data_IF_291875038443
#
_entry.id   IF_291875038443
#
_cell.length_a   1.000
_cell.length_b   1.000
_cell.length_c   1.000
_cell.angle_alpha   90.00
_cell.angle_beta   90.00
_cell.angle_gamma   90.00
#
_symmetry.space_group_name_H-M   'P 1'
#
loop_
_entity.id
_entity.type
_entity.pdbx_description
1 polymer ?
#
# COMPACT_ATOMS: atom_id res chain seq x y z
N UNK A 1 2.70 11.27 -30.36
CA UNK A 1 1.04 10.69 -29.32
C UNK A 1 0.89 10.80 -27.65
N UNK A 2 2.02 9.87 -27.52
CA UNK A 2 2.10 9.73 -25.71
C UNK A 2 1.40 11.02 -25.21
N UNK A 3 2.13 12.32 -25.33
CA UNK A 3 1.80 13.70 -24.34
C UNK A 3 0.58 13.62 -24.31
N UNK A 4 -0.34 13.52 -25.64
CA UNK A 4 -1.70 14.09 -25.32
C UNK A 4 -2.65 13.02 -24.69
N UNK A 5 -2.02 11.78 -25.03
CA UNK A 5 -2.85 10.40 -23.86
C UNK A 5 -2.84 10.69 -22.43
N UNK A 6 -1.76 11.05 -22.17
CA UNK A 6 -1.10 11.13 -20.88
C UNK A 6 -2.19 12.46 -19.93
N UNK A 7 -2.00 13.97 -21.07
CA UNK A 7 -2.40 14.39 -20.35
C UNK A 7 -4.09 14.51 -20.37
N UNK A 8 -4.80 13.89 -21.02
CA UNK A 8 -6.15 13.54 -21.40
C UNK A 8 -6.55 12.93 -20.40
N UNK A 9 -6.12 11.47 -19.61
CA UNK A 9 -6.13 10.68 -18.38
C UNK A 9 -6.23 11.92 -17.22
N UNK A 10 -4.77 12.88 -16.82
CA UNK A 10 -4.98 13.53 -15.55
C UNK A 10 -5.94 14.39 -15.61
N UNK A 11 -6.39 15.40 -16.56
CA UNK A 11 -7.56 16.56 -17.20
C UNK A 11 -9.10 15.69 -16.62
N UNK A 12 -9.23 14.41 -17.07
CA UNK A 12 -10.05 13.62 -16.63
C UNK A 12 -10.41 13.08 -15.22
N UNK A 13 -9.25 12.66 -15.00
CA UNK A 13 -9.06 12.61 -13.19
C UNK A 13 -9.64 13.94 -12.09
N UNK A 14 -8.69 14.73 -12.98
CA UNK A 14 -9.55 15.86 -11.94
C UNK A 14 -10.91 16.56 -12.48
N UNK A 15 -11.26 15.95 -13.47
CA UNK A 15 -12.95 16.37 -13.98
C UNK A 15 -13.57 15.44 -13.21
N UNK A 16 -13.34 14.04 -12.74
CA UNK A 16 -14.11 13.41 -12.30
C UNK A 16 -14.47 13.70 -11.08
N UNK A 17 -13.18 14.17 -10.19
CA UNK A 17 -13.70 14.43 -8.43
C UNK A 17 -13.85 15.77 -8.49
N UNK A 18 -14.10 16.88 -9.06
CA UNK A 18 -14.47 18.05 -9.47
C UNK A 18 -15.92 17.90 -9.34
N UNK A 19 -16.21 17.11 -10.54
CA UNK A 19 -17.99 16.80 -10.35
C UNK A 19 -18.22 16.05 -9.12
N UNK A 20 -17.89 15.32 -8.74
CA UNK A 20 -18.07 13.99 -7.61
C UNK A 20 -18.00 14.90 -6.36
N UNK A 21 -17.19 15.68 -6.25
CA UNK A 21 -17.35 16.54 -4.82
C UNK A 21 -18.25 17.69 -5.16
N UNK A 22 -19.18 18.40 -6.49
CA UNK A 22 -19.72 19.65 -6.47
C UNK A 22 -21.37 18.64 -6.58
N UNK A 23 -21.53 17.38 -6.79
CA UNK A 23 -22.64 16.53 -6.82
C UNK A 23 -23.26 16.18 -5.29
N UNK A 24 -21.72 15.83 -4.82
CA UNK A 24 -21.88 15.22 -3.10
C UNK A 24 -22.29 16.86 -2.47
N UNK A 25 -21.69 17.89 -2.86
CA UNK A 25 -21.73 19.01 -2.01
C UNK A 25 -23.24 19.71 -2.03
N UNK A 26 -24.08 19.44 -3.31
CA UNK A 26 -25.19 20.04 -3.55
C UNK A 26 -26.19 19.28 -3.02
N UNK A 27 -26.16 17.63 -3.18
CA UNK A 27 -26.94 16.75 -3.01
C UNK A 27 -27.20 16.28 -1.24
N UNK A 28 -26.39 16.77 -0.65
CA UNK A 28 -26.11 16.45 0.38
C UNK A 28 -25.10 17.86 1.31
N UNK A 29 -25.84 18.83 1.23
CA UNK A 29 -25.33 20.79 1.35
C UNK A 29 -25.06 20.04 3.30
N UNK A 30 -26.22 19.41 4.21
CA UNK A 30 -25.57 20.17 5.58
C UNK A 30 -24.99 18.79 5.88
N UNK A 31 -24.59 18.16 5.17
CA UNK A 31 -23.29 17.15 5.34
C UNK A 31 -21.97 16.76 4.62
N UNK A 32 -21.81 18.30 3.68
CA UNK A 32 -20.59 18.73 3.19
C UNK A 32 -19.53 18.83 3.71
N UNK A 33 -18.44 18.34 3.39
CA UNK A 33 -16.93 18.88 3.35
C UNK A 33 -16.78 20.17 3.49
N UNK A 34 -16.53 20.37 5.21
CA UNK A 34 -16.02 22.22 5.00
C UNK A 34 -15.06 22.60 3.99
N UNK A 35 -15.04 23.65 3.79
CA UNK A 35 -14.13 24.13 2.23
C UNK A 35 -12.76 23.78 2.78
N UNK A 36 -11.99 23.84 3.61
CA UNK A 36 -10.93 23.46 4.50
C UNK A 36 -10.51 22.08 3.60
N UNK A 37 -11.60 21.11 3.97
CA UNK A 37 -10.97 19.44 3.38
C UNK A 37 -11.00 19.37 1.82
N UNK A 38 -11.95 20.14 1.60
CA UNK A 38 -12.41 20.43 -0.13
C UNK A 38 -11.71 21.27 -0.62
N UNK A 39 -11.19 21.91 -0.45
CA UNK A 39 -9.67 22.78 -0.90
C UNK A 39 -8.45 21.79 -0.79
N UNK A 40 -8.06 20.74 0.47
CA UNK A 40 -6.75 19.85 0.46
C UNK A 40 -7.21 18.94 -0.39
N UNK A 41 -8.63 18.40 -0.36
CA UNK A 41 -9.21 17.03 -1.60
C UNK A 41 -8.44 17.24 -2.92
N UNK A 42 -8.98 18.93 -3.05
CA UNK A 42 -8.40 19.42 -4.42
C UNK A 42 -7.32 19.27 -4.53
N UNK A 43 -6.50 19.63 -3.72
CA UNK A 43 -4.83 20.51 -4.03
C UNK A 43 -4.57 19.01 -4.15
N UNK A 44 -4.95 17.81 -3.15
CA UNK A 44 -4.13 16.33 -3.19
C UNK A 44 -4.08 15.86 -4.81
N UNK A 45 -5.22 16.29 -5.42
CA UNK A 45 -5.41 15.78 -6.89
C UNK A 45 -5.06 16.32 -8.12
N UNK A 46 -4.73 17.99 -7.78
CA UNK A 46 -3.83 18.35 -8.48
C UNK A 46 -2.19 18.12 -8.28
N UNK A 47 -2.26 18.20 -7.34
CA UNK A 47 -0.65 18.08 -6.55
C UNK A 47 -0.06 16.40 -7.61
N UNK A 48 -1.43 15.03 -7.36
CA UNK A 48 -0.75 14.11 -8.20
C UNK A 48 -0.89 13.83 -9.50
N UNK A 49 -1.92 14.25 -10.18
CA UNK A 49 -2.44 14.71 -11.18
C UNK A 49 -1.18 15.61 -12.07
N UNK A 50 -1.08 16.64 -11.64
CA UNK A 50 -0.07 17.85 -12.37
C UNK A 50 0.94 17.42 -12.19
N UNK A 51 1.68 17.10 -11.19
CA UNK A 51 3.65 17.31 -10.52
C UNK A 51 3.81 15.97 -11.45
N UNK A 52 2.62 14.91 -11.86
CA UNK A 52 2.72 13.40 -12.51
C UNK A 52 3.16 13.60 -13.81
N UNK A 53 2.03 14.34 -14.09
CA UNK A 53 2.48 14.90 -15.44
C UNK A 53 3.44 15.97 -16.00
N UNK A 54 4.01 17.09 -15.26
CA UNK A 54 4.89 17.81 -15.18
C UNK A 54 6.31 17.03 -15.64
N UNK A 55 6.57 15.96 -14.52
CA UNK A 55 7.83 15.23 -14.16
C UNK A 55 8.08 14.07 -15.54
N UNK A 56 7.18 13.88 -15.86
CA UNK A 56 7.13 12.42 -16.71
C UNK A 56 7.52 13.11 -18.20
N UNK A 57 7.07 14.59 -18.33
CA UNK A 57 7.41 15.43 -19.54
C UNK A 57 8.78 15.73 -19.69
N UNK A 58 9.23 16.09 -17.71
CA UNK A 58 10.91 16.76 -18.08
C UNK A 58 11.81 15.84 -17.93
N UNK A 59 11.74 14.86 -17.27
CA UNK A 59 12.60 13.31 -16.99
C UNK A 59 12.83 12.66 -17.83
N UNK A 60 11.82 12.84 -19.19
CA UNK A 60 11.39 11.72 -20.50
C UNK A 60 13.21 11.19 -20.83
N UNK A 61 13.96 12.29 -21.24
CA UNK A 61 14.85 12.09 -21.89
C UNK A 61 16.50 11.58 -21.04
N UNK A 62 16.35 11.92 -19.42
CA UNK A 62 17.22 11.48 -18.71
C UNK A 62 18.23 10.11 -18.86
N UNK A 63 18.66 9.78 -18.13
CA UNK A 63 19.92 8.50 -18.46
C UNK A 63 18.87 7.56 -17.07
N UNK A 64 19.07 6.24 -17.47
CA UNK A 64 18.42 5.40 -15.99
C UNK A 64 18.99 6.20 -14.63
N UNK A 65 20.29 6.19 -14.59
CA UNK A 65 20.87 6.57 -13.24
C UNK A 65 20.67 8.35 -13.23
N UNK A 66 20.72 9.04 -13.62
CA UNK A 66 20.23 10.33 -13.44
C UNK A 66 18.74 10.54 -13.47
N UNK A 67 17.74 9.50 -13.85
CA UNK A 67 16.24 9.62 -13.64
C UNK A 67 16.21 8.72 -12.09
N UNK A 68 17.03 7.38 -12.00
CA UNK A 68 16.87 7.23 -10.57
C UNK A 68 17.19 8.26 -9.49
N UNK A 69 18.11 8.82 -9.71
CA UNK A 69 18.67 9.73 -8.83
C UNK A 69 17.81 10.81 -7.97
N UNK A 70 17.38 11.52 -9.46
CA UNK A 70 15.94 12.79 -9.51
C UNK A 70 14.76 11.98 -8.78
N UNK A 71 14.21 10.87 -9.01
CA UNK A 71 13.05 9.86 -8.79
C UNK A 71 13.56 10.00 -6.95
N UNK A 72 15.17 9.46 -6.12
CA UNK A 72 15.37 9.77 -5.13
C UNK A 72 14.94 11.34 -4.40
N UNK A 73 15.56 11.82 -4.61
CA UNK A 73 16.14 13.22 -4.06
C UNK A 73 14.53 14.12 -4.42
N UNK A 74 14.02 13.84 -5.31
CA UNK A 74 12.33 14.71 -5.28
C UNK A 74 11.69 14.25 -4.23
N UNK A 75 11.56 12.51 -4.39
CA UNK A 75 10.92 11.80 -3.12
C UNK A 75 11.12 11.95 -1.90
N UNK A 76 12.27 12.00 -1.42
CA UNK A 76 13.26 12.33 -0.35
C UNK A 76 12.14 13.97 0.21
N UNK A 77 12.68 14.74 -0.58
CA UNK A 77 12.27 16.02 -0.27
C UNK A 77 11.08 16.41 -0.33
N UNK A 78 10.06 15.78 -0.83
CA UNK A 78 8.40 16.00 -0.64
C UNK A 78 8.10 15.41 1.03
N UNK A 79 8.80 14.48 1.17
CA UNK A 79 8.69 13.49 2.28
C UNK A 79 9.05 13.94 3.33
N UNK A 80 10.16 14.71 3.33
CA UNK A 80 10.39 15.57 4.60
C UNK A 80 9.62 16.60 4.57
N UNK A 81 9.67 17.46 3.60
CA UNK A 81 8.37 18.58 3.73
C UNK A 81 7.27 18.24 4.19
N UNK A 82 6.91 17.02 3.88
CA UNK A 82 5.73 16.38 4.63
C UNK A 82 5.98 16.40 5.65
N UNK A 83 6.68 15.26 6.66
CA UNK A 83 6.73 15.31 7.45
C UNK A 83 7.08 16.59 8.65
N UNK A 84 7.62 17.66 8.19
CA UNK A 84 7.85 18.86 8.94
C UNK A 84 6.34 19.53 9.09
N UNK A 85 5.88 19.32 7.97
CA UNK A 85 4.28 20.23 7.71
C UNK A 85 3.23 19.00 8.47
N UNK A 86 3.16 17.66 8.59
CA UNK A 86 2.23 17.32 9.68
C UNK A 86 2.86 17.40 11.24
N UNK A 87 3.61 17.52 11.61
CA UNK A 87 4.46 17.62 13.23
C UNK A 87 3.62 18.59 13.39
N UNK A 88 4.05 20.11 11.94
CA UNK A 88 3.60 21.26 12.53
C UNK A 88 2.09 21.44 12.84
N UNK A 89 1.08 20.49 12.18
CA UNK A 89 -0.14 20.69 11.73
C UNK A 89 -0.83 19.84 13.39
N UNK A 90 -0.39 18.86 13.95
CA UNK A 90 -0.75 17.82 14.97
C UNK A 90 0.19 18.71 16.37
N UNK A 91 1.15 19.55 16.45
CA UNK A 91 1.37 20.22 17.52
C UNK A 91 0.40 21.47 17.66
N UNK A 92 -0.09 22.26 16.26
CA UNK A 92 -1.03 23.30 16.22
C UNK A 92 -2.33 22.44 16.62
N UNK A 93 -2.79 21.68 16.91
CA UNK A 93 -4.20 20.85 16.96
C UNK A 93 -3.98 20.18 18.62
N UNK A 94 -3.14 20.13 19.15
CA UNK A 94 -3.20 18.76 20.25
C UNK A 94 -2.07 19.42 21.51
N UNK A 95 -1.15 19.88 20.89
CA UNK A 95 -0.06 20.05 21.40
C UNK A 95 1.23 19.17 21.58
N UNK A 96 0.86 18.07 21.12
CA UNK A 96 1.99 17.04 20.61
C UNK A 96 1.86 16.56 19.02
N UNK A 97 3.47 16.23 19.19
CA UNK A 97 3.74 16.41 17.75
C UNK A 97 3.68 14.60 17.31
N UNK A 98 2.55 13.99 17.37
CA UNK A 98 2.10 13.03 17.25
C UNK A 98 0.25 12.82 16.68
N UNK A 99 -0.02 12.05 15.67
CA UNK A 99 -1.31 11.78 15.61
C UNK A 99 -2.04 11.59 16.92
N UNK A 100 -3.29 12.33 17.23
CA UNK A 100 -4.36 12.39 18.10
C UNK A 100 -5.26 11.09 17.91
N UNK A 101 -5.54 10.65 16.69
CA UNK A 101 -6.54 9.86 16.31
C UNK A 101 -6.47 8.82 16.13
N UNK A 102 -4.86 8.36 16.55
CA UNK A 102 -4.36 6.88 15.99
C UNK A 102 -3.71 6.41 17.22
N UNK A 103 -4.84 5.31 18.01
CA UNK A 103 -4.37 4.87 19.06
C UNK A 103 -3.19 3.97 18.44
N UNK A 104 -2.68 2.99 17.96
CA UNK A 104 -1.65 2.23 17.38
C UNK A 104 -0.51 3.12 17.35
N UNK A 105 -0.10 4.22 16.71
CA UNK A 105 0.68 4.99 16.90
C UNK A 105 1.43 5.67 18.44
N UNK A 106 0.50 5.75 18.97
CA UNK A 106 0.79 5.82 20.86
C UNK A 106 1.53 4.46 21.23
N UNK A 107 0.51 3.47 21.18
CA UNK A 107 0.73 2.17 21.49
C UNK A 107 2.39 1.67 20.71
N UNK A 108 2.27 1.61 19.66
CA UNK A 108 3.86 1.43 19.46
C UNK A 108 5.34 2.52 20.13
N UNK A 109 4.88 4.07 20.16
CA UNK A 109 5.81 4.74 20.95
C UNK A 109 6.07 4.31 22.54
N UNK A 110 5.03 4.27 23.26
CA UNK A 110 4.90 3.77 24.21
C UNK A 110 5.74 2.52 24.88
N UNK A 111 5.41 1.62 23.96
CA UNK A 111 5.86 0.00 23.97
C UNK A 111 7.00 0.09 23.83
N UNK A 112 7.76 1.10 22.67
CA UNK A 112 9.48 0.92 22.13
C UNK A 112 9.89 1.75 23.36
N UNK A 113 9.37 2.97 24.00
CA UNK A 113 9.90 3.89 24.84
C UNK A 113 10.07 2.71 26.33
N UNK A 114 9.26 1.79 26.79
CA UNK A 114 9.78 0.64 27.45
C UNK A 114 10.91 -0.21 27.47
N UNK A 115 10.55 -0.75 26.12
CA UNK A 115 11.81 -1.62 26.26
C UNK A 115 13.04 -1.38 25.62
N UNK A 116 12.79 0.46 25.52
CA UNK A 116 14.72 0.76 25.49
C UNK A 116 15.33 0.42 26.57
N UNK A 117 14.58 1.43 27.62
CA UNK A 117 15.07 1.58 28.90
C UNK A 117 15.19 0.12 29.33
N UNK A 118 14.69 -0.97 29.04
CA UNK A 118 14.96 -1.88 29.91
C UNK A 118 16.41 -2.71 28.71
N UNK A 119 16.33 -1.91 27.32
CA UNK A 119 17.88 -2.64 26.88
C UNK A 119 18.74 -2.07 27.50
N UNK A 120 18.98 -0.68 27.36
CA UNK A 120 19.94 0.40 28.16
C UNK A 120 19.88 -0.03 29.61
N UNK A 121 19.36 -0.95 30.33
CA UNK A 121 19.77 -1.43 31.57
C UNK A 121 20.25 -2.73 31.18
N UNK A 122 19.96 -3.43 30.06
CA UNK A 122 21.30 -4.95 29.93
C UNK A 122 20.02 -6.12 30.07
N UNK A 123 18.72 -5.68 30.08
CA UNK A 123 18.20 -6.75 30.53
C UNK A 123 17.20 -7.46 28.83
N UNK A 124 17.87 -7.70 28.11
CA UNK A 124 17.64 -7.78 26.57
C UNK A 124 16.80 -9.46 27.31
N UNK A 125 17.34 -10.16 27.44
CA UNK A 125 16.27 -11.68 27.90
C UNK A 125 14.33 -11.27 28.28
N UNK A 126 14.71 -9.83 28.82
CA UNK A 126 13.21 -9.93 29.08
C UNK A 126 12.01 -9.31 27.96
N UNK A 127 12.62 -8.80 27.06
CA UNK A 127 11.82 -7.77 25.85
C UNK A 127 11.20 -9.03 25.22
N UNK A 128 11.46 -9.94 24.52
CA UNK A 128 10.69 -11.04 24.11
C UNK A 128 9.47 -11.63 25.11
N UNK A 129 9.95 -12.22 26.32
CA UNK A 129 8.39 -12.61 26.57
C UNK A 129 7.64 -11.02 26.97
N UNK A 130 7.84 -10.10 27.57
CA UNK A 130 6.83 -9.18 27.74
C UNK A 130 6.49 -8.32 26.29
N UNK A 131 7.55 -8.58 24.95
CA UNK A 131 6.26 -8.55 24.10
C UNK A 131 5.16 -9.54 23.55
N UNK A 132 5.63 -11.11 23.64
CA UNK A 132 4.06 -11.77 23.72
C UNK A 132 3.15 -11.69 24.57
N UNK A 133 3.23 -11.01 25.71
CA UNK A 133 2.26 -10.95 27.10
C UNK A 133 1.52 -9.61 26.60
N UNK A 134 2.27 -8.95 26.00
CA UNK A 134 1.45 -7.32 26.10
C UNK A 134 0.78 -6.92 24.32
N UNK A 135 1.45 -7.70 23.42
CA UNK A 135 1.11 -7.79 21.92
C UNK A 135 -0.48 -8.22 21.36
N UNK A 136 -0.41 -7.03 20.66
CA UNK A 136 -1.78 -7.43 19.70
C UNK A 136 -0.96 -8.83 18.74
N UNK A 137 -0.24 -9.42 18.73
CA UNK A 137 -0.06 -10.46 18.39
C UNK A 137 1.51 -10.37 17.33
N UNK A 138 1.88 -11.40 16.63
CA UNK A 138 2.98 -11.38 16.41
C UNK A 138 3.59 -10.41 15.56
N UNK A 139 2.31 -10.04 14.08
CA UNK A 139 1.97 -8.85 13.33
C UNK A 139 2.41 -7.84 13.50
N UNK A 140 2.79 -7.23 14.75
CA UNK A 140 3.31 -5.54 15.38
C UNK A 140 4.34 -5.78 15.74
N UNK A 141 5.02 -6.73 16.25
CA UNK A 141 6.15 -7.19 17.39
C UNK A 141 6.91 -6.76 16.04
N UNK A 142 7.73 -7.04 15.13
CA UNK A 142 8.23 -6.73 14.61
C UNK A 142 8.81 -5.08 14.30
N UNK A 143 7.28 -4.18 14.16
CA UNK A 143 7.98 -3.30 14.48
C UNK A 143 8.47 -1.82 15.78
N UNK A 144 7.59 -2.90 16.59
CA UNK A 144 8.15 -2.00 18.03
C UNK A 144 9.75 -2.47 18.15
N UNK A 145 10.19 -3.31 17.70
CA UNK A 145 11.42 -4.07 18.07
C UNK A 145 12.13 -3.21 17.03
N UNK A 146 11.93 -2.87 15.94
CA UNK A 146 12.57 -1.48 15.12
C UNK A 146 12.67 -0.40 16.37
N UNK A 147 11.49 0.28 16.48
CA UNK A 147 11.90 1.05 17.39
C UNK A 147 12.30 1.38 18.79
N UNK A 148 12.40 0.35 18.94
CA UNK A 148 13.02 0.08 20.28
C UNK A 148 14.81 -0.47 20.27
N UNK A 149 15.29 -0.44 18.65
CA UNK A 149 16.61 -0.61 18.67
C UNK A 149 17.05 0.90 18.47
N UNK A 150 16.13 1.54 17.33
CA UNK A 150 15.73 3.00 17.43
C UNK A 150 16.32 3.95 18.42
N UNK A 151 15.60 3.50 19.75
CA UNK A 151 15.58 4.76 20.73
C UNK A 151 16.41 4.31 21.88
N UNK A 152 17.24 2.97 21.89
CA UNK A 152 18.18 2.50 22.33
C UNK A 152 19.06 3.24 21.88
N UNK A 153 19.60 3.11 20.61
CA UNK A 153 20.53 3.93 19.76
C UNK A 153 20.47 5.55 19.75
N UNK A 154 19.78 6.12 19.18
CA UNK A 154 19.63 7.29 19.36
C UNK A 154 18.96 8.23 20.33
N UNK A 155 18.32 7.33 21.02
CA UNK A 155 17.24 8.18 22.36
C UNK A 155 16.38 8.13 21.69
N UNK A 156 15.16 8.47 22.84
CA UNK A 156 13.20 8.15 22.55
C UNK A 156 13.18 9.36 21.90
N UNK A 157 13.45 9.90 20.50
CA UNK A 157 13.47 10.61 19.75
C UNK A 157 12.19 10.56 18.45
N UNK A 158 11.01 11.10 18.35
CA UNK A 158 10.42 11.02 17.02
C UNK A 158 10.29 11.41 15.81
N UNK A 159 11.49 12.15 15.83
CA UNK A 159 12.01 12.52 14.05
C UNK A 159 12.96 11.54 13.80
N UNK A 160 14.04 11.15 14.90
CA UNK A 160 14.60 10.35 13.90
C UNK A 160 14.13 8.90 13.25
N UNK A 161 12.56 8.04 13.89
CA UNK A 161 12.06 6.93 13.32
C UNK A 161 11.61 7.84 11.56
N UNK A 162 10.78 8.87 11.88
CA UNK A 162 10.08 9.88 10.69
C UNK A 162 11.28 9.59 9.85
N UNK A 163 12.43 10.56 9.92
CA UNK A 163 13.72 10.64 8.63
C UNK A 163 13.81 9.31 8.32
N UNK A 164 14.57 8.13 8.87
CA UNK A 164 14.51 7.00 8.63
C UNK A 164 13.76 6.58 7.39
N UNK A 165 12.29 6.44 7.83
CA UNK A 165 11.08 6.38 6.73
C UNK A 165 11.05 7.46 6.07
N UNK A 166 11.34 8.23 5.48
CA UNK A 166 10.86 8.87 4.62
C UNK A 166 12.55 8.80 3.76
N UNK A 167 13.51 8.43 4.16
CA UNK A 167 14.62 7.85 3.20
C UNK A 167 14.54 5.95 2.71
N UNK A 168 13.65 5.58 3.63
CA UNK A 168 12.96 3.98 3.26
C UNK A 168 12.09 4.54 1.72
N UNK A 169 11.51 5.16 1.91
CA UNK A 169 9.94 5.81 1.23
C UNK A 169 10.30 6.48 0.03
N UNK A 170 11.00 6.83 0.10
CA UNK A 170 12.26 7.60 -1.00
C UNK A 170 13.06 6.52 -2.01
N UNK A 171 13.84 5.79 -1.45
CA UNK A 171 14.18 4.65 -1.70
C UNK A 171 13.37 3.53 -2.34
N UNK A 172 11.64 3.18 -2.09
CA UNK A 172 10.74 2.54 -2.67
C UNK A 172 10.43 2.77 -3.71
N UNK A 173 10.39 4.12 -3.89
CA UNK A 173 10.34 4.82 -5.71
C UNK A 173 10.94 4.00 -6.56
N UNK A 174 12.60 3.84 -6.34
CA UNK A 174 13.81 3.77 -7.19
C UNK A 174 13.24 1.84 -7.02
N UNK A 175 12.90 0.95 -6.10
CA UNK A 175 12.69 -0.25 -6.19
C UNK A 175 11.69 -0.38 -7.45
N UNK A 176 10.48 0.25 -7.28
CA UNK A 176 9.29 -0.04 -7.84
C UNK A 176 9.65 0.38 -9.45
N UNK A 177 10.89 1.40 -9.60
CA UNK A 177 11.64 1.99 -11.03
C UNK A 177 12.16 0.63 -11.62
N UNK A 178 12.75 -0.13 -10.68
CA UNK A 178 13.84 -1.28 -11.41
C UNK A 178 13.19 -2.80 -10.97
N UNK A 179 11.95 -2.63 -10.25
CA UNK A 179 11.07 -4.25 -10.79
C UNK A 179 10.55 -3.63 -12.10
N UNK A 180 9.91 -2.25 -12.07
CA UNK A 180 9.27 -2.80 -13.38
C UNK A 180 9.77 -2.54 -14.78
N UNK A 181 10.94 -1.82 -14.66
CA UNK A 181 12.54 -1.92 -15.79
C UNK A 181 12.67 -2.94 -16.12
N UNK A 182 12.57 -3.76 -15.02
CA UNK A 182 13.20 -5.15 -15.28
C UNK A 182 12.12 -6.27 -15.84
N UNK A 183 10.66 -6.30 -16.12
CA UNK A 183 9.67 -6.96 -16.30
C UNK A 183 8.99 -6.18 -17.91
N UNK A 184 8.87 -4.88 -17.64
CA UNK A 184 7.86 -4.37 -18.28
C UNK A 184 8.71 -3.22 -19.04
N UNK A 185 9.40 -3.22 -19.37
CA UNK A 185 10.57 -2.49 -20.00
C UNK A 185 10.50 -0.76 -19.46
N UNK A 186 11.35 0.56 -19.44
CA UNK A 186 11.79 1.70 -19.35
C UNK A 186 10.79 2.61 -19.49
N UNK A 187 10.18 1.90 -20.53
CA UNK A 187 8.81 3.37 -20.46
C UNK A 187 8.02 3.16 -19.27
N UNK A 188 7.70 1.97 -18.84
CA UNK A 188 6.71 1.85 -17.69
C UNK A 188 7.16 2.41 -16.49
N UNK A 189 8.49 1.91 -16.68
CA UNK A 189 9.18 1.87 -15.41
C UNK A 189 9.34 3.60 -14.98
N UNK A 190 9.29 4.34 -15.69
CA UNK A 190 9.07 5.97 -15.62
C UNK A 190 8.00 6.36 -14.99
N UNK A 191 6.86 5.67 -15.46
CA UNK A 191 5.56 6.14 -15.49
C UNK A 191 5.29 5.62 -13.54
N UNK A 192 5.53 4.25 -13.70
CA UNK A 192 5.10 3.83 -12.48
C UNK A 192 6.06 4.92 -11.27
N UNK A 193 7.32 4.87 -11.44
CA UNK A 193 8.09 5.23 -10.60
C UNK A 193 7.60 6.96 -10.32
N UNK A 194 7.07 7.60 -11.36
CA UNK A 194 6.63 9.04 -11.29
C UNK A 194 5.75 9.18 -10.67
N UNK A 195 4.72 8.48 -10.82
CA UNK A 195 3.19 8.27 -10.22
C UNK A 195 3.47 7.44 -8.18
N UNK A 196 4.51 6.93 -8.54
CA UNK A 196 5.22 6.58 -6.36
C UNK A 196 5.58 8.08 -5.88
N UNK A 197 6.49 8.42 -6.57
CA UNK A 197 7.06 9.71 -5.92
C UNK A 197 5.72 10.91 -5.89
N UNK A 198 5.02 11.20 -6.13
CA UNK A 198 4.05 11.70 -6.11
C UNK A 198 2.64 10.72 -5.66
N UNK A 199 2.44 10.42 -5.17
CA UNK A 199 1.51 9.55 -4.68
C UNK A 199 1.43 9.64 -3.33
N UNK A 200 0.19 10.21 -3.21
CA UNK A 200 -0.64 10.58 -1.70
C UNK A 200 -0.71 9.29 -0.67
N UNK A 201 -0.87 8.44 -0.97
CA UNK A 201 -0.84 7.46 0.15
C UNK A 201 0.50 7.02 0.53
N UNK A 202 1.85 7.25 -0.15
CA UNK A 202 3.15 7.10 0.48
C UNK A 202 3.63 8.67 1.57
N UNK A 203 2.65 9.14 0.85
CA UNK A 203 3.25 10.80 1.53
C UNK A 203 2.58 10.26 2.88
N UNK A 204 1.61 10.49 2.89
CA UNK A 204 0.67 11.08 3.96
C UNK A 204 1.51 9.45 4.84
N UNK A 205 1.36 7.98 4.66
CA UNK A 205 1.56 7.34 5.54
C UNK A 205 3.37 7.42 6.02
N UNK A 206 4.08 8.27 5.41
CA UNK A 206 5.22 8.81 5.67
C UNK A 206 5.36 10.02 6.44
N UNK A 207 4.51 10.12 7.31
CA UNK A 207 3.85 11.13 7.79
C UNK A 207 3.44 10.81 9.37
N UNK A 208 2.87 9.78 9.33
CA UNK A 208 2.35 9.04 10.73
C UNK A 208 2.99 8.22 11.49
N UNK A 209 3.23 8.40 12.41
CA UNK A 209 4.13 7.16 13.17
C UNK A 209 3.22 5.51 13.32
N UNK A 210 2.80 5.34 11.72
CA UNK A 210 2.56 4.10 11.77
C UNK A 210 3.47 3.18 10.83
N UNK A 211 3.41 1.67 11.13
CA UNK A 211 4.70 0.57 10.58
C UNK A 211 4.45 0.61 9.15
N UNK A 212 3.10 0.85 8.39
CA UNK A 212 2.93 0.77 6.93
C UNK A 212 3.84 1.36 5.89
N UNK A 213 4.45 2.29 5.89
CA UNK A 213 5.76 2.85 5.12
C UNK A 213 6.69 1.90 5.12
N UNK A 214 7.24 1.43 6.43
CA UNK A 214 8.23 0.20 6.76
C UNK A 214 8.15 -1.09 5.91
N UNK A 215 6.81 -1.38 6.03
CA UNK A 215 6.36 -3.05 5.83
C UNK A 215 6.07 -3.07 4.24
N UNK A 216 5.76 -1.76 3.72
CA UNK A 216 5.40 -1.49 2.13
C UNK A 216 7.03 -1.32 1.47
N UNK A 217 7.43 -0.92 2.25
CA UNK A 217 8.96 -0.72 1.60
C UNK A 217 10.00 -2.00 1.90
N UNK A 218 9.60 -3.13 3.17
CA UNK A 218 10.58 -4.09 3.06
C UNK A 218 9.50 -5.22 1.79
N UNK A 219 8.31 -4.87 2.17
CA UNK A 219 7.58 -6.07 1.43
C UNK A 219 8.00 -5.64 -0.76
N UNK A 220 7.89 -4.93 -0.97
CA UNK A 220 8.19 -4.09 -2.44
C UNK A 220 10.20 -4.75 -2.59
N UNK A 221 10.84 -4.55 -1.87
CA UNK A 221 12.24 -4.44 -2.09
C UNK A 221 12.35 -6.28 -2.07
N UNK A 222 11.72 -7.02 -1.36
CA UNK A 222 11.62 -8.44 -1.34
C UNK A 222 11.05 -9.10 -2.39
N UNK A 223 10.15 -8.44 -2.99
CA UNK A 223 9.59 -8.59 -4.16
C UNK A 223 10.44 -8.54 -5.44
N UNK A 224 11.21 -7.39 -5.15
CA UNK A 224 12.43 -6.91 -6.13
C UNK A 224 13.48 -7.87 -6.08
N UNK A 225 13.92 -8.27 -4.94
CA UNK A 225 14.97 -9.37 -4.89
C UNK A 225 14.78 -10.38 -5.42
N UNK A 226 13.71 -11.01 -4.93
CA UNK A 226 12.93 -12.27 -5.65
C UNK A 226 12.83 -11.79 -7.16
N UNK A 227 12.57 -11.15 -7.94
CA UNK A 227 12.72 -11.17 -9.27
C UNK A 227 13.73 -11.09 -9.71
N UNK A 228 14.88 -9.99 -9.26
CA UNK A 228 16.10 -10.36 -9.43
C UNK A 228 16.54 -11.95 -9.51
N UNK A 229 16.36 -12.29 -8.48
CA UNK A 229 16.75 -14.22 -8.64
C UNK A 229 15.95 -14.90 -9.15
N UNK A 230 14.77 -14.33 -9.92
CA UNK A 230 14.44 -15.34 -10.79
C UNK A 230 14.92 -15.20 -12.28
N UNK A 231 15.58 -13.90 -11.94
CA UNK A 231 16.05 -13.59 -13.90
C UNK A 231 17.67 -13.36 -13.72
N UNK A 232 18.67 -14.25 -12.16
CA UNK A 232 19.72 -14.20 -11.89
C UNK A 232 20.26 -14.87 -13.02
N UNK A 233 20.90 -14.77 -13.85
CA UNK A 233 21.92 -15.62 -14.65
C UNK A 233 23.31 -16.37 -13.42
N UNK A 234 23.84 -16.21 -12.72
CA UNK A 234 24.17 -16.77 -11.36
C UNK A 234 23.67 -16.48 -10.72
N UNK A 235 24.42 -17.37 -9.25
CA UNK A 235 23.62 -17.70 -8.04
C UNK A 235 24.63 -17.68 -7.17
N UNK A 236 24.81 -16.61 -6.29
CA UNK A 236 25.58 -16.58 -4.87
C UNK A 236 25.01 -16.15 -3.82
N UNK A 237 25.19 -16.98 -2.47
CA UNK A 237 24.75 -16.49 -1.24
C UNK A 237 23.84 -15.61 -1.11
N UNK A 238 24.38 -14.41 -1.35
CA UNK A 238 23.77 -13.27 -1.49
C UNK A 238 22.26 -12.95 -2.14
N UNK A 239 22.22 -13.50 -3.26
CA UNK A 239 21.35 -13.91 -4.17
C UNK A 239 19.62 -14.20 -3.45
N UNK A 240 20.44 -15.27 -2.66
CA UNK A 240 18.82 -16.13 -2.16
C UNK A 240 19.13 -15.66 -0.57
N UNK A 241 19.77 -15.47 0.35
CA UNK A 241 19.47 -14.89 1.54
C UNK A 241 18.90 -13.98 1.72
N UNK A 242 19.43 -12.93 0.95
CA UNK A 242 18.60 -11.10 1.01
C UNK A 242 17.09 -11.24 0.57
N UNK A 243 16.60 -11.73 -0.21
CA UNK A 243 15.10 -11.92 -0.38
C UNK A 243 14.03 -12.87 0.70
N UNK A 244 14.87 -13.78 1.50
CA UNK A 244 14.55 -14.36 2.41
C UNK A 244 14.56 -14.00 3.50
N UNK A 245 15.81 -12.98 3.87
CA UNK A 245 15.47 -11.66 5.30
C UNK A 245 14.86 -11.74 4.86
N UNK A 246 14.47 -10.54 4.24
CA UNK A 246 13.52 -9.61 3.68
C UNK A 246 12.23 -10.39 3.87
N UNK A 247 12.02 -11.13 3.13
CA UNK A 247 10.52 -11.94 3.38
C UNK A 247 10.42 -12.54 4.90
N UNK A 248 11.33 -12.69 6.22
CA UNK A 248 11.26 -12.92 7.62
C UNK A 248 10.97 -11.44 8.16
N UNK A 249 11.63 -10.50 7.82
CA UNK A 249 11.77 -9.12 8.33
C UNK A 249 9.85 -9.18 8.06
N UNK A 250 9.52 -9.10 6.97
CA UNK A 250 7.65 -8.61 6.70
C UNK A 250 7.10 -9.68 7.50
N UNK A 251 7.26 -10.80 8.37
CA UNK A 251 6.64 -11.68 8.86
C UNK A 251 5.93 -10.75 10.23
N UNK A 252 7.07 -10.28 10.62
CA UNK A 252 7.22 -9.19 11.92
C UNK A 252 6.49 -7.65 12.10
N UNK A 253 6.06 -7.35 10.89
CA UNK A 253 5.23 -6.09 10.36
C UNK A 253 3.88 -6.81 10.32
N UNK A 254 4.18 -7.72 9.26
CA UNK A 254 2.21 -8.32 8.93
C UNK A 254 2.45 -9.71 8.35
N UNK A 255 2.37 -10.91 8.82
CA UNK A 255 2.27 -12.10 8.54
C UNK A 255 1.18 -12.44 7.31
N UNK A 256 0.42 -12.06 7.33
CA UNK A 256 -0.46 -12.13 5.50
C UNK A 256 0.43 -11.60 4.52
N UNK A 257 1.43 -10.35 4.38
CA UNK A 257 2.30 -10.04 3.82
C UNK A 257 3.65 -10.34 3.46
N UNK A 258 3.90 -11.55 4.89
CA UNK A 258 5.08 -12.51 4.07
C UNK A 258 4.79 -14.15 3.55
N UNK A 259 3.08 -14.45 4.32
CA UNK A 259 2.60 -15.68 3.58
C UNK A 259 2.51 -14.96 2.18
N UNK A 260 2.11 -14.08 1.58
CA UNK A 260 1.92 -13.71 0.38
C UNK A 260 2.75 -13.59 -0.33
N UNK A 261 4.32 -12.98 0.05
CA UNK A 261 5.37 -13.17 -0.41
C UNK A 261 5.88 -14.71 -0.78
N UNK A 262 6.07 -15.35 -0.21
CA UNK A 262 6.35 -16.68 -0.20
C UNK A 262 5.63 -17.31 -1.72
N UNK A 263 4.04 -17.10 -0.87
CA UNK A 263 3.24 -18.11 -2.30
C UNK A 263 3.31 -17.04 -3.46
N UNK A 264 3.54 -15.78 -3.67
CA UNK A 264 3.78 -15.37 -5.42
C UNK A 264 5.03 -15.25 -5.64
N UNK A 265 6.17 -15.64 -5.03
CA UNK A 265 7.49 -16.03 -5.02
C UNK A 265 7.27 -17.48 -5.96
N UNK A 266 6.43 -18.41 -5.36
CA UNK A 266 6.30 -20.05 -5.55
C UNK A 266 5.93 -19.68 -7.45
N UNK A 267 4.93 -19.16 -7.09
CA UNK A 267 4.07 -18.78 -8.66
C UNK A 267 5.08 -17.84 -9.48
N UNK A 268 5.71 -17.06 -9.68
CA UNK A 268 6.62 -16.22 -9.83
C UNK A 268 7.46 -17.16 -11.14
N UNK A 269 8.06 -17.98 -10.01
CA UNK A 269 8.71 -18.95 -10.39
C UNK A 269 8.61 -20.30 -11.39
N UNK A 270 6.86 -20.69 -11.29
CA UNK A 270 6.35 -21.54 -12.07
C UNK A 270 5.98 -20.93 -13.08
N UNK A 271 5.80 -19.41 -13.35
CA UNK A 271 4.65 -19.23 -14.49
C UNK A 271 6.09 -17.63 -15.15
N UNK A 272 7.00 -17.37 -14.98
CA UNK A 272 7.55 -16.79 -15.28
C UNK A 272 8.25 -16.76 -16.64
N UNK A 273 8.00 -15.58 -17.69
CA UNK A 273 8.46 -15.51 -19.04
C UNK A 273 9.86 -16.01 -19.77
N UNK A 274 10.49 -15.76 -19.05
CA UNK A 274 11.86 -16.56 -20.03
C UNK A 274 12.89 -16.92 -18.24
N UNK A 275 12.40 -18.29 -18.53
CA UNK A 275 13.17 -19.27 -17.52
C UNK A 275 15.09 -19.29 -17.90
N UNK A 276 15.28 -18.87 -17.48
CA UNK A 276 17.01 -18.59 -17.25
C UNK A 276 17.13 -20.17 -16.58
N UNK A 277 16.52 -20.23 -15.73
CA UNK A 277 16.40 -21.63 -14.86
C UNK A 277 16.10 -22.78 -15.74
N UNK A 278 16.82 -24.11 -15.81
CA UNK A 278 16.10 -25.15 -16.00
C UNK A 278 14.86 -26.09 -15.03
N UNK A 279 14.23 -26.57 -15.82
CA UNK A 279 13.21 -27.32 -15.11
C UNK A 279 13.31 -28.10 -13.79
N UNK A 280 14.78 -28.41 -13.67
CA UNK A 280 15.32 -29.43 -12.40
C UNK A 280 15.05 -27.89 -11.41
N UNK A 281 15.98 -26.96 -11.61
CA UNK A 281 16.45 -25.90 -10.61
C UNK A 281 15.01 -25.12 -10.28
N UNK A 282 14.24 -25.04 -11.21
CA UNK A 282 12.71 -24.34 -10.92
C UNK A 282 12.25 -25.40 -9.55
N UNK A 283 12.09 -26.58 -9.99
CA UNK A 283 11.58 -27.63 -8.82
C UNK A 283 12.43 -27.48 -7.85
N UNK A 284 13.81 -27.87 -7.43
CA UNK A 284 14.67 -27.39 -6.71
C UNK A 284 13.79 -26.23 -5.22
N UNK A 285 14.14 -25.19 -5.95
CA UNK A 285 14.04 -23.73 -5.68
C UNK A 285 12.33 -23.90 -5.05
N UNK A 286 11.33 -24.17 -5.98
CA UNK A 286 9.62 -24.61 -5.40
C UNK A 286 9.84 -25.51 -4.16
N UNK A 287 10.41 -26.48 -4.00
CA UNK A 287 10.77 -27.40 -3.26
C UNK A 287 11.30 -26.93 -1.93
N UNK A 288 12.15 -26.32 -2.12
CA UNK A 288 13.10 -24.99 -1.09
C UNK A 288 12.16 -24.58 -0.09
N UNK A 289 11.60 -23.51 -0.88
CA UNK A 289 10.26 -22.46 -0.74
C UNK A 289 9.73 -23.07 0.31
N UNK A 290 8.52 -24.57 -0.46
CA UNK A 290 7.76 -25.51 0.20
C UNK A 290 8.53 -26.02 1.66
N UNK A 291 9.52 -26.56 1.66
CA UNK A 291 10.23 -26.79 2.94
C UNK A 291 10.27 -26.31 3.85
N UNK A 292 10.51 -24.61 3.52
CA UNK A 292 10.59 -23.59 4.28
C UNK A 292 9.53 -22.80 4.39
N UNK A 293 8.68 -22.62 3.77
CA UNK A 293 6.85 -22.70 4.35
C UNK A 293 6.69 -23.79 5.37
N UNK A 294 6.73 -24.91 5.00
CA UNK A 294 6.31 -25.87 6.40
C UNK A 294 6.91 -25.95 7.22
N UNK A 295 8.48 -25.56 7.28
CA UNK A 295 9.23 -24.88 8.60
C UNK A 295 8.49 -23.73 9.57
N UNK A 296 8.60 -22.82 8.68
CA UNK A 296 7.70 -21.95 8.99
C UNK A 296 6.26 -22.43 10.19
N UNK A 297 5.48 -23.18 9.64
CA UNK A 297 4.48 -23.25 10.20
C UNK A 297 4.50 -24.39 11.45
N UNK A 298 5.64 -25.02 11.73
CA UNK A 298 6.24 -25.99 12.68
C UNK A 298 6.37 -25.24 13.68
N UNK A 299 7.32 -24.05 13.58
CA UNK A 299 7.82 -22.85 14.59
C UNK A 299 6.34 -22.45 15.59
N UNK A 300 6.73 -22.32 16.81
CA UNK A 300 5.84 -22.31 17.77
C UNK A 300 4.75 -20.73 17.03
N UNK A 301 5.57 -19.81 16.41
CA UNK A 301 5.20 -18.84 15.60
C UNK A 301 4.41 -19.22 14.35
N UNK A 302 4.63 -19.77 13.61
CA UNK A 302 3.45 -20.44 13.05
C UNK A 302 2.54 -21.07 13.14
N UNK A 303 2.37 -21.80 14.12
CA UNK A 303 0.97 -22.54 15.05
C UNK A 303 0.48 -21.36 15.75
N UNK A 304 0.97 -20.04 16.11
CA UNK A 304 0.29 -18.94 17.08
C UNK A 304 -0.72 -18.27 15.60
N UNK A 305 0.45 -17.88 14.40
CA UNK A 305 -0.11 -17.59 12.84
C UNK A 305 -1.72 -18.85 12.81
N UNK A 306 -1.86 -19.72 12.62
CA UNK A 306 -2.33 -20.74 12.70
C UNK A 306 -3.90 -20.53 13.28
N UNK A 307 -3.47 -20.13 14.80
CA UNK A 307 -4.49 -20.20 15.61
C UNK A 307 -4.87 -18.77 15.35
N UNK A 308 -4.17 -17.73 15.11
CA UNK A 308 -4.95 -16.41 15.48
C UNK A 308 -5.79 -16.25 14.20
N UNK A 309 -5.18 -16.99 12.67
CA UNK A 309 -6.39 -16.81 11.49
C UNK A 309 -7.61 -17.79 11.84
N UNK A 310 -7.27 -18.55 12.77
CA UNK A 310 -8.59 -19.56 13.03
C UNK A 310 -9.39 -18.24 13.74
N UNK A 311 -8.82 -17.86 14.90
CA UNK A 311 -10.01 -17.40 15.55
C UNK A 311 -10.24 -15.83 15.27
N UNK A 312 -9.41 -15.32 14.25
CA UNK A 312 -9.56 -14.21 13.18
C UNK A 312 -10.99 -14.33 12.46
N UNK A 313 -11.02 -15.86 11.89
CA UNK A 313 -12.00 -15.81 11.19
C UNK A 313 -13.43 -16.24 11.59
N UNK A 314 -13.12 -17.14 13.14
CA UNK A 314 -14.12 -17.21 14.35
C UNK A 314 -14.76 -16.47 14.96
N UNK A 315 -13.72 -15.30 14.93
CA UNK A 315 -14.39 -13.60 15.64
C UNK A 315 -15.05 -12.79 14.12
N UNK A 316 -14.31 -13.23 13.47
CA UNK A 316 -15.11 -12.45 11.90
C UNK A 316 -16.49 -13.37 11.58
N UNK A 317 -16.69 -14.14 12.22
CA UNK A 317 -17.94 -14.94 11.83
C UNK A 317 -18.89 -14.22 13.01
N UNK A 318 -18.89 -14.48 14.45
CA UNK A 318 -19.39 -13.80 15.57
C UNK A 318 -19.17 -12.21 15.34
N UNK A 319 -18.65 -11.79 15.15
CA UNK A 319 -18.58 -10.37 14.59
C UNK A 319 -19.27 -10.00 13.58
N UNK A 320 -19.72 -10.65 12.87
CA UNK A 320 -20.56 -11.06 11.48
C UNK A 320 -21.74 -10.63 12.33
N UNK A 321 -22.26 -11.42 13.35
CA UNK A 321 -23.41 -12.10 14.08
C UNK A 321 -24.03 -11.42 14.69
N UNK A 322 -23.06 -10.38 15.21
CA UNK A 322 -23.09 -8.97 16.51
C UNK A 322 -23.63 -7.72 15.63
N UNK A 323 -22.23 -7.62 14.86
CA UNK A 323 -22.89 -6.64 13.93
C UNK A 323 -24.03 -6.26 13.17
N UNK A 324 -24.27 -7.39 12.73
CA UNK A 324 -25.56 -7.47 12.18
C UNK A 324 -26.99 -7.29 13.61
N UNK A 325 -26.89 -7.64 14.44
CA UNK A 325 -27.59 -7.51 15.95
C UNK A 325 -27.91 -5.89 16.10
N UNK A 326 -26.08 -5.30 16.02
CA UNK A 326 -25.98 -3.92 16.20
C UNK A 326 -26.80 -2.62 15.18
N UNK A 327 -27.05 -3.35 14.08
CA UNK A 327 -27.33 -2.22 13.17
C UNK A 327 -26.77 -2.14 11.43
N UNK A 328 -27.04 -0.99 10.78
CA UNK A 328 -26.34 -1.30 9.27
C UNK A 328 -24.85 -0.41 9.95
N UNK A 329 -24.89 0.05 10.15
CA UNK A 329 -23.22 0.73 10.92
C UNK A 329 -22.44 -0.21 10.75
N UNK A 330 -22.34 -1.23 10.84
CA UNK A 330 -21.58 -2.35 11.44
C UNK A 330 -22.20 -3.35 10.12
N UNK A 331 -23.03 -3.43 9.70
CA UNK A 331 -22.63 -4.02 8.32
C UNK A 331 -22.28 -4.64 7.34
N UNK A 332 -21.92 -2.81 7.14
CA UNK A 332 -20.38 -3.19 5.80
C UNK A 332 -19.48 -3.77 6.36
N UNK A 333 -19.09 -3.90 7.99
CA UNK A 333 -17.72 -4.94 7.84
C UNK A 333 -17.80 -6.23 7.89
N UNK A 334 -19.30 -6.36 8.04
CA UNK A 334 -19.53 -8.01 7.86
C UNK A 334 -19.77 -8.57 6.55
N UNK A 335 -20.12 -7.69 5.26
CA UNK A 335 -20.32 -8.11 3.93
C UNK A 335 -18.73 -7.59 3.41
N UNK A 336 -17.67 -7.93 4.17
CA UNK A 336 -16.35 -7.41 3.05
C UNK A 336 -15.84 -8.44 2.40
N UNK A 337 -16.56 -9.55 2.71
CA UNK A 337 -16.08 -10.92 1.47
C UNK A 337 -16.82 -10.39 0.26
N UNK A 338 -18.26 -9.76 0.11
CA UNK A 338 -19.05 -9.48 -1.20
C UNK A 338 -18.29 -8.46 -1.85
N UNK A 339 -17.04 -7.88 -1.27
CA UNK A 339 -16.65 -6.58 -1.37
C UNK A 339 -15.20 -6.82 -2.46
N UNK A 340 -14.78 -8.30 -2.47
CA UNK A 340 -13.59 -8.80 -2.78
C UNK A 340 -13.30 -8.46 -4.09
N UNK A 341 -14.52 -8.14 -5.03
CA UNK A 341 -14.47 -8.08 -6.59
C UNK A 341 -13.90 -6.65 -6.51
N UNK A 342 -14.48 -5.34 -5.93
CA UNK A 342 -13.73 -3.85 -5.28
C UNK A 342 -12.85 -4.00 -4.66
N UNK A 343 -11.93 -4.90 -4.49
CA UNK A 343 -10.54 -4.83 -3.27
C UNK A 343 -9.62 -3.45 -4.38
N UNK A 344 -9.43 -3.29 -5.97
CA UNK A 344 -8.77 -2.51 -6.21
C UNK A 344 -9.41 -0.86 -5.97
N UNK A 345 -10.32 -0.97 -6.18
CA UNK A 345 -11.46 0.41 -5.68
C UNK A 345 -11.54 0.78 -4.29
N UNK A 346 -11.61 0.15 -3.45
CA UNK A 346 -12.41 0.52 -2.50
C UNK A 346 -10.70 0.98 -1.42
N UNK A 347 -11.08 1.44 -0.51
CA UNK A 347 -12.44 2.38 -0.04
C UNK A 347 -12.92 3.12 -1.01
N UNK A 348 -13.86 3.69 -1.35
CA UNK A 348 -14.54 5.20 -2.17
C UNK A 348 -14.37 6.16 -1.50
N UNK A 349 -13.94 6.96 -2.02
CA UNK A 349 -13.69 8.31 -1.51
C UNK A 349 -14.94 9.18 -1.03
N UNK A 350 -14.62 9.13 0.19
CA UNK A 350 -15.25 9.73 1.11
C UNK A 350 -15.80 11.59 1.14
N UNK A 351 -16.68 12.23 0.67
CA UNK A 351 -16.80 13.47 0.58
C UNK A 351 -18.00 13.96 1.67
N UNK A 352 -18.25 13.57 2.79
CA UNK A 352 -19.22 14.22 3.74
C UNK A 352 -18.42 14.13 4.73
N UNK A 353 -19.41 14.73 6.02
CA UNK A 353 -18.61 15.54 7.22
C UNK A 353 -18.83 14.24 8.16
N UNK A 354 -19.24 13.31 8.08
CA UNK A 354 -19.29 11.69 8.61
C UNK A 354 -18.30 11.00 8.99
N UNK A 355 -17.01 11.54 8.94
CA UNK A 355 -15.68 10.55 9.38
C UNK A 355 -14.79 11.67 9.92
N UNK A 356 -13.83 10.61 10.55
CA UNK A 356 -12.98 11.45 11.25
C UNK A 356 -12.20 11.84 10.63
N UNK A 357 -11.46 13.08 11.03
CA UNK A 357 -10.52 13.51 10.75
C UNK A 357 -9.03 13.24 9.72
N UNK A 358 -8.79 12.20 10.13
CA UNK A 358 -7.49 11.25 8.93
C UNK A 358 -8.57 11.15 7.79
N UNK A 359 -9.89 10.90 8.01
CA UNK A 359 -10.79 10.25 7.15
C UNK A 359 -10.88 11.48 5.73
N UNK A 360 -11.17 12.46 6.30
CA UNK A 360 -11.27 14.07 5.90
C UNK A 360 -9.82 14.21 5.16
N UNK A 361 -8.78 14.55 5.68
CA UNK A 361 -7.43 14.56 5.16
C UNK A 361 -7.19 13.62 3.95
N UNK A 362 -7.71 12.56 3.98
CA UNK A 362 -7.37 11.13 2.75
C UNK A 362 -8.22 11.12 1.78
N UNK A 363 -9.40 12.04 1.81
CA UNK A 363 -10.38 11.89 0.41
C UNK A 363 -10.15 12.31 -1.03
N UNK A 364 -9.16 13.40 -1.34
CA UNK A 364 -8.29 13.31 -2.32
C UNK A 364 -7.27 11.74 -2.69
N UNK A 365 -6.89 11.02 -1.73
CA UNK A 365 -5.83 10.34 -1.23
C UNK A 365 -7.03 8.93 -2.13
N UNK A 366 -8.06 8.61 -1.67
CA UNK A 366 -9.34 7.40 -1.73
C UNK A 366 -9.29 7.61 -3.63
N UNK A 367 -9.94 9.50 -3.83
CA UNK A 367 -9.96 9.22 -5.20
C UNK A 367 -8.69 8.61 -5.91
N UNK A 368 -7.47 9.02 -5.90
CA UNK A 368 -6.27 8.93 -6.76
C UNK A 368 -6.11 7.37 -6.96
N UNK A 369 -6.48 6.88 -5.58
CA UNK A 369 -6.22 4.95 -5.91
C UNK A 369 -7.87 4.87 -6.33
N UNK A 370 -8.52 5.47 -6.42
CA UNK A 370 -10.31 4.71 -7.48
C UNK A 370 -10.26 5.03 -8.77
N UNK A 371 -8.99 5.89 -9.19
CA UNK A 371 -8.85 6.20 -10.40
C UNK A 371 -7.89 5.22 -11.08
N UNK A 372 -6.84 5.62 -10.33
CA UNK A 372 -5.83 4.42 -10.60
C UNK A 372 -6.65 2.96 -10.98
N UNK A 373 -7.34 2.35 -10.08
CA UNK A 373 -7.73 0.89 -10.42
C UNK A 373 -8.28 0.67 -11.30
N UNK A 374 -8.84 1.59 -12.55
CA UNK A 374 -8.97 1.43 -13.76
C UNK A 374 -7.87 0.58 -14.26
N UNK A 375 -6.80 1.25 -14.23
CA UNK A 375 -5.79 1.09 -15.24
C UNK A 375 -5.23 -0.22 -14.77
N UNK A 376 -5.17 -0.36 -13.21
CA UNK A 376 -4.67 -1.74 -13.19
C UNK A 376 -5.22 -2.95 -13.07
N UNK A 377 -6.34 -2.86 -12.95
CA UNK A 377 -7.88 -3.68 -14.17
C UNK A 377 -7.57 -3.86 -14.65
N UNK A 378 -7.43 -3.18 -16.21
CA UNK A 378 -7.40 -2.84 -17.74
C UNK A 378 -6.29 -3.07 -17.79
N UNK A 379 -4.83 -3.43 -16.84
CA UNK A 379 -3.38 -4.37 -16.88
C UNK A 379 -3.63 -5.72 -17.24
N UNK A 380 -4.63 -6.37 -16.92
CA UNK A 380 -5.06 -7.97 -16.98
C UNK A 380 -5.38 -8.02 -18.42
N UNK A 381 -6.27 -6.78 -19.16
CA UNK A 381 -7.03 -7.29 -20.58
C UNK A 381 -5.54 -6.89 -21.12
N UNK A 382 -4.94 -5.87 -21.35
CA UNK A 382 -3.96 -5.32 -21.65
C UNK A 382 -2.65 -6.75 -21.88
N UNK A 383 -2.64 -6.88 -20.74
CA UNK A 383 -1.22 -7.65 -20.64
C UNK A 383 -1.49 -9.21 -21.52
N UNK A 384 -2.97 -9.97 -21.55
CA UNK A 384 -3.62 -10.72 -22.10
C UNK A 384 -3.25 -10.48 -23.99
N UNK A 385 -3.99 -9.24 -23.95
CA UNK A 385 -4.08 -8.76 -25.40
C UNK A 385 -2.65 -8.82 -26.23
N UNK A 386 -1.65 -8.69 -25.45
CA UNK A 386 -0.25 -8.04 -26.41
C UNK A 386 0.37 -9.80 -25.59
N UNK A 387 -0.05 -10.52 -25.41
CA UNK A 387 0.65 -11.73 -24.61
C UNK A 387 1.70 -11.64 -23.76
N UNK A 388 1.69 -11.00 -22.99
CA UNK A 388 2.92 -10.49 -21.70
C UNK A 388 2.34 -10.81 -20.76
N UNK A 389 1.00 -11.33 -20.42
CA UNK A 389 1.02 -11.83 -18.83
C UNK A 389 1.65 -12.71 -17.78
N UNK A 390 2.63 -13.74 -18.46
CA UNK A 390 3.99 -14.23 -17.68
C UNK A 390 4.85 -12.61 -17.19
N UNK A 391 5.46 -12.01 -18.16
CA UNK A 391 5.81 -10.80 -17.08
C UNK A 391 5.68 -10.26 -15.66
N UNK A 392 4.29 -10.85 -15.57
CA UNK A 392 3.36 -10.40 -14.21
C UNK A 392 3.31 -11.24 -13.36
N UNK A 393 3.95 -12.42 -13.59
CA UNK A 393 3.84 -13.70 -12.97
C UNK A 393 4.10 -13.81 -11.20
N UNK A 394 5.01 -12.88 -10.84
CA UNK A 394 5.54 -12.43 -9.72
C UNK A 394 4.21 -11.24 -9.30
N UNK A 395 4.43 -9.87 -10.00
CA UNK A 395 3.88 -8.75 -9.27
C UNK A 395 2.16 -9.01 -9.47
N UNK A 396 1.44 -9.90 -10.34
CA UNK A 396 0.57 -10.31 -10.73
C UNK A 396 -0.27 -11.11 -9.54
N UNK A 397 0.41 -12.21 -9.86
CA UNK A 397 0.37 -13.12 -8.55
C UNK A 397 0.16 -12.41 -6.92
N UNK A 398 1.40 -11.35 -6.53
CA UNK A 398 1.20 -10.95 -5.27
C UNK A 398 0.23 -10.30 -4.97
N UNK A 399 -0.44 -9.21 -6.61
CA UNK A 399 -1.30 -8.09 -5.89
C UNK A 399 -2.74 -9.09 -6.33
N UNK A 400 -2.71 -9.90 -6.46
CA UNK A 400 -4.24 -10.95 -6.55
C UNK A 400 -3.84 -12.05 -5.33
N UNK A 401 -3.16 -12.56 -5.27
CA UNK A 401 -3.17 -13.31 -3.65
C UNK A 401 -3.45 -12.50 -2.85
N UNK A 402 -2.49 -11.52 -2.25
CA UNK A 402 -2.83 -10.46 -1.26
C UNK A 402 -4.46 -9.78 -1.10
N UNK A 403 -4.89 -9.16 -2.30
CA UNK A 403 -6.23 -9.11 -2.71
C UNK A 403 -7.37 -9.98 -1.74
N UNK A 404 -7.16 -11.37 -2.58
CA UNK A 404 -7.72 -12.40 -2.11
C UNK A 404 -7.77 -12.58 -0.52
N UNK A 405 -6.71 -12.70 -0.08
CA UNK A 405 -6.38 -12.78 1.58
C UNK A 405 -6.98 -11.49 2.28
N UNK A 406 -6.92 -10.35 1.81
CA UNK A 406 -7.31 -9.22 2.54
C UNK A 406 -9.25 -9.24 2.52
N UNK A 407 -9.19 -10.10 1.34
CA UNK A 407 -11.04 -10.06 0.77
C UNK A 407 -11.63 -10.96 1.55
N UNK A 408 -11.07 -11.76 2.14
CA UNK A 408 -11.49 -12.78 3.15
C UNK A 408 -11.83 -12.28 4.80
N UNK A 409 -10.80 -11.04 4.78
CA UNK A 409 -10.46 -10.38 6.00
C UNK A 409 -11.46 -8.86 6.46
N UNK A 410 -11.49 -8.74 7.67
CA UNK A 410 -12.76 -7.66 7.83
C UNK A 410 -11.79 -6.43 7.53
N UNK A 411 -10.53 -6.31 6.97
CA UNK A 411 -10.13 -5.07 6.88
C UNK A 411 -10.02 -4.89 5.73
N UNK A 412 -11.38 -5.13 4.91
CA UNK A 412 -11.08 -4.43 3.39
C UNK A 412 -11.47 -2.91 3.39
N UNK A 413 -11.97 -2.50 4.13
CA UNK A 413 -12.46 -1.04 3.87
C UNK A 413 -11.62 -0.02 4.64
N UNK A 414 -10.54 -0.14 5.26
CA UNK A 414 -9.50 0.13 5.33
C UNK A 414 -8.21 0.48 4.65
N UNK A 415 -8.10 1.94 4.42
CA UNK A 415 -6.53 2.50 3.40
C UNK A 415 -5.57 1.60 3.76
N UNK A 416 -5.03 1.38 5.01
CA UNK A 416 -3.78 0.67 5.21
C UNK A 416 -3.74 -0.37 5.04
N UNK A 417 -4.43 -1.62 5.04
CA UNK A 417 -4.39 -2.93 4.14
C UNK A 417 -4.36 -2.97 3.00
N UNK A 418 -4.84 -2.01 2.55
CA UNK A 418 -4.11 -1.16 0.53
C UNK A 418 -2.87 -1.44 0.07
N UNK A 419 -2.13 -1.07 1.54
CA UNK A 419 -1.10 -0.25 1.17
C UNK A 419 0.36 -1.67 0.45
N UNK A 420 0.35 -2.40 1.24
CA UNK A 420 1.29 -3.33 0.33
C UNK A 420 1.09 -3.75 -0.69
N UNK A 421 0.36 -3.74 -1.30
CA UNK A 421 -0.15 -4.01 -2.93
C UNK A 421 -0.01 -2.62 -3.70
N UNK A 422 -0.21 -2.03 -3.01
CA UNK A 422 -0.04 -0.28 -3.86
C UNK A 422 1.28 -0.01 -4.67
N UNK A 423 2.60 -0.61 -4.75
CA UNK A 423 3.75 -0.65 -5.55
C UNK A 423 3.54 -1.60 -6.77
N UNK A 424 2.54 -2.90 -6.44
CA UNK A 424 2.28 -3.34 -7.27
C UNK A 424 1.21 -2.98 -8.32
N UNK A 425 0.18 -2.28 -7.88
CA UNK A 425 -0.72 -1.36 -8.62
C UNK A 425 -0.51 -0.26 -9.56
N UNK A 426 0.57 0.29 -8.77
CA UNK A 426 1.11 1.28 -9.75
C UNK A 426 2.09 0.81 -10.97
N UNK A 427 2.67 0.08 -10.99
CA UNK A 427 3.19 -0.98 -12.04
C UNK A 427 2.29 -1.21 -13.19
N UNK A 428 1.01 -2.30 -12.74
CA UNK A 428 -0.14 -2.61 -13.72
C UNK A 428 -0.89 -1.20 -14.38
N UNK A 429 -0.90 -0.07 -13.44
CA UNK A 429 -1.29 1.12 -13.90
C UNK A 429 -0.69 1.73 -14.87
N UNK A 430 0.49 1.50 -14.67
CA UNK A 430 1.70 2.56 -15.63
C UNK A 430 1.65 1.72 -17.04
N UNK A 431 1.93 -0.18 -17.03
CA UNK A 431 1.96 -0.57 -17.70
C UNK A 431 0.59 -0.64 -18.73
N UNK A 432 -0.44 -0.32 -18.45
CA UNK A 432 -1.88 -0.08 -18.77
C UNK A 432 -1.77 1.31 -19.58
N UNK A 433 -1.54 2.20 -19.02
CA UNK A 433 -0.98 3.55 -19.59
C UNK A 433 -0.43 3.21 -20.81
N UNK A 434 0.98 3.30 -20.39
CA UNK A 434 1.62 2.95 -21.75
C UNK A 434 1.39 1.98 -23.00
N UNK A 435 0.31 1.18 -23.03
CA UNK A 435 -0.03 0.29 -24.16
C UNK A 435 -1.78 0.66 -24.15
N UNK A 436 -2.16 1.79 -23.66
CA UNK A 436 -3.52 2.32 -24.02
C UNK A 436 -3.90 2.12 -25.72
N UNK A 437 -4.95 2.03 -25.78
CA UNK A 437 -5.36 2.31 -27.62
C UNK A 437 -6.58 3.05 -27.36
N UNK A 438 -6.88 3.68 -28.76
CA UNK A 438 -8.05 4.45 -28.71
C UNK A 438 -9.74 3.69 -28.82
N UNK A 439 -9.26 2.40 -28.77
CA UNK A 439 -10.37 1.54 -28.87
C UNK A 439 -10.98 1.44 -26.92
N UNK A 440 -10.06 1.83 -26.44
CA UNK A 440 -9.81 1.52 -24.78
C UNK A 440 -10.78 2.17 -24.27
N UNK A 441 -10.78 3.70 -25.08
CA UNK A 441 -11.24 5.03 -24.18
C UNK A 441 -13.20 4.43 -23.84
N UNK A 442 -13.78 4.04 -24.69
CA UNK A 442 -15.16 3.52 -24.21
C UNK A 442 -15.25 2.87 -23.06
N UNK A 443 -14.55 2.28 -22.33
CA UNK A 443 -14.33 1.66 -21.62
C UNK A 443 -14.22 2.25 -20.08
N UNK A 444 -12.60 3.32 -20.64
CA UNK A 444 -12.55 4.32 -19.88
C UNK A 444 -13.31 5.03 -19.44
N UNK A 445 -14.34 6.17 -20.40
CA UNK A 445 -15.37 6.79 -20.05
C UNK A 445 -16.53 6.18 -18.93
N UNK A 446 -16.83 4.70 -19.34
CA UNK A 446 -17.96 3.96 -18.70
C UNK A 446 -17.12 3.71 -17.21
N UNK A 447 -16.12 3.39 -17.26
CA UNK A 447 -15.89 3.60 -15.89
C UNK A 447 -15.86 4.55 -15.08
N UNK A 448 -15.52 5.92 -15.66
CA UNK A 448 -15.31 7.36 -14.95
C UNK A 448 -16.80 7.47 -15.05
N UNK A 449 -17.65 7.43 -15.26
CA UNK A 449 -19.17 7.46 -15.27
C UNK A 449 -19.62 6.75 -13.78
N UNK A 450 -19.12 5.18 -14.19
CA UNK A 450 -19.77 4.00 -13.27
C UNK A 450 -18.88 4.65 -11.38
N UNK A 451 -17.32 5.18 -11.64
CA UNK A 451 -17.12 5.83 -10.39
C UNK A 451 -17.74 6.81 -9.82
N UNK A 452 -17.82 7.22 -10.53
CA UNK A 452 -18.84 8.67 -10.28
C UNK A 452 -20.32 8.37 -9.39
N UNK A 453 -20.73 7.59 -10.12
CA UNK A 453 -21.97 7.37 -9.26
C UNK A 453 -21.74 6.24 -8.49
N UNK A 454 -21.13 5.60 -7.95
CA UNK A 454 -20.07 4.57 -7.20
C UNK A 454 -19.82 5.68 -5.89
N UNK A 455 -19.05 6.74 -6.25
CA UNK A 455 -18.96 7.93 -5.08
C UNK A 455 -20.36 8.25 -4.62
N UNK A 456 -21.32 9.16 -5.00
CA UNK A 456 -22.40 9.46 -5.06
C UNK A 456 -22.98 8.28 -3.98
N UNK A 457 -22.91 7.37 -4.54
CA UNK A 457 -24.38 6.27 -4.07
C UNK A 457 -23.20 6.11 -2.58
N UNK A 458 -21.85 5.78 -2.04
CA UNK A 458 -21.02 5.22 -0.93
C UNK A 458 -21.50 6.13 -0.30
N UNK A 459 -21.46 7.96 -0.58
CA UNK A 459 -21.95 9.08 0.38
C UNK A 459 -23.11 9.05 0.86
N UNK A 460 -24.09 8.62 0.08
CA UNK A 460 -25.40 8.27 0.44
C UNK A 460 -25.68 7.08 1.43
N UNK A 461 -24.45 6.21 1.70
CA UNK A 461 -24.77 4.89 1.91
C UNK A 461 -24.98 5.16 3.66
N UNK A 462 -23.53 6.11 3.84
CA UNK A 462 -22.87 6.19 4.82
C UNK A 462 -23.62 6.82 5.41
N UNK A 463 -24.55 8.44 4.97
CA UNK A 463 -25.31 9.31 5.18
C UNK A 463 -26.58 8.53 6.22
N UNK A 464 -27.15 6.96 5.00
CA UNK A 464 -28.46 6.50 5.54
C UNK A 464 -28.18 5.76 6.84
N UNK A 465 -26.52 5.27 6.37
CA UNK A 465 -26.53 3.79 7.55
C UNK A 465 -26.08 4.87 9.08
N UNK A 466 -26.35 6.08 9.00
CA UNK A 466 -26.58 6.92 10.46
C UNK A 466 -27.54 7.50 10.72
N UNK A 467 -29.28 7.27 9.84
CA UNK A 467 -30.45 7.73 10.48
C UNK A 467 -30.25 9.14 9.31
N UNK A 468 -29.22 9.91 8.85
CA UNK A 468 -29.30 11.07 8.67
C UNK A 468 -29.72 11.83 7.08
N UNK A 469 -30.14 10.69 6.26
CA UNK A 469 -30.64 11.06 5.18
C UNK A 469 -31.62 9.71 4.91
#
# INVERSE_FOLDING_TARGET
>A
MPDKLHRHFQWMGVGIYLAALFIVSVWFRDYALKPLWMAWGIGTVLFFFGLSYVFQRQWRNDNAKTFQRKVFWWALGIRLGYVGAIIFYYYFQTGLSMEYEVADSWNYHQMACYLSNMARQGRFSEILPILNDNTMGFSDQGYVLYLTTLYTCFGKNILGPRLLKALMSAYLCVVIYKLAARNLGEKTARVAAVMAVFLPQFIHYNGTYMKETEMVFLATLALERMDYLIHAKRYNFWTVFVPMVLTMLTFGFRTIVGMTLIASFILGVVFCDKPLLSRKTRGVIVSITLVFAVLLLLIPIGKEMIIMYKINFMTGRELVEKYQQMGLEYAQYANGRYMAPGFFTLPLTNLVEVANANQKMMNGTFFVKNYLAFFALWCIVVSVREKQWRKFSLIGSYAILYALLIAFSFALNSERYHLPVMPCLLIMAAFAMTHFRRRDFKFYYAYGVLLLIAIVLWNYIKLAGRGLV
#
